data_IF_872156137684
#
_entry.id   IF_872156137684
#
_cell.length_a   1.000
_cell.length_b   1.000
_cell.length_c   1.000
_cell.angle_alpha   90.00
_cell.angle_beta   90.00
_cell.angle_gamma   90.00
#
_symmetry.space_group_name_H-M   'P 1'
#
loop_
_entity.id
_entity.type
_entity.pdbx_description
1 polymer ?
#
# COMPACT_ATOMS: atom_id res chain seq x y z
N UNK A 1 2.80 12.00 23.94
CA UNK A 1 3.82 12.12 22.88
C UNK A 1 3.31 11.44 21.94
N UNK A 2 2.97 12.36 20.83
CA UNK A 2 3.11 11.23 19.43
C UNK A 2 4.45 11.00 19.15
N UNK A 3 4.42 9.41 19.01
CA UNK A 3 5.15 8.41 18.60
C UNK A 3 6.38 8.83 17.08
N UNK A 4 7.42 8.98 17.28
CA UNK A 4 8.16 9.34 15.93
C UNK A 4 8.57 8.53 15.38
N UNK A 5 7.92 7.07 15.24
CA UNK A 5 7.32 5.99 14.34
C UNK A 5 6.80 6.13 13.40
N UNK A 6 6.19 7.21 12.99
CA UNK A 6 5.38 7.67 12.27
C UNK A 6 5.42 7.91 10.84
N UNK A 7 6.54 9.14 11.23
CA UNK A 7 7.56 9.53 10.47
C UNK A 7 8.60 8.77 9.20
N UNK A 8 9.12 7.70 10.08
CA UNK A 8 9.84 7.03 9.63
C UNK A 8 9.86 6.29 8.41
N UNK A 9 9.12 6.20 7.83
CA UNK A 9 8.22 4.53 6.74
C UNK A 9 8.23 5.91 5.51
N UNK A 10 7.82 7.24 5.83
CA UNK A 10 8.00 8.20 4.71
C UNK A 10 8.91 8.80 4.17
N UNK A 11 9.51 9.19 5.61
CA UNK A 11 11.21 10.23 5.47
C UNK A 11 12.44 8.96 5.23
N UNK A 12 12.05 7.93 4.67
CA UNK A 12 13.38 6.95 4.14
C UNK A 12 13.40 8.13 3.07
N UNK A 13 14.31 9.03 3.36
CA UNK A 13 15.55 9.17 2.26
C UNK A 13 16.48 8.74 1.47
N UNK A 14 16.15 8.27 0.06
CA UNK A 14 16.73 8.21 -1.12
C UNK A 14 18.24 7.05 -0.74
N UNK A 15 17.91 5.84 -0.15
CA UNK A 15 18.54 5.39 -0.06
C UNK A 15 19.08 4.20 -1.46
N UNK A 16 20.58 3.51 -1.27
CA UNK A 16 20.95 3.12 -2.23
C UNK A 16 20.55 2.27 -2.60
N UNK A 17 19.37 1.34 -1.55
CA UNK A 17 18.93 0.21 -2.09
C UNK A 17 17.27 -0.24 -2.75
N UNK A 18 17.04 1.38 -3.48
CA UNK A 18 15.71 1.43 -4.16
C UNK A 18 15.81 1.48 -5.22
N UNK A 19 15.35 0.67 -6.46
CA UNK A 19 15.17 0.26 -7.30
C UNK A 19 13.98 1.69 -8.26
N UNK A 20 14.13 2.11 -8.68
CA UNK A 20 12.92 3.09 -9.68
C UNK A 20 12.24 2.31 -11.04
N UNK A 21 11.16 2.94 -10.84
CA UNK A 21 10.53 2.10 -12.03
C UNK A 21 10.30 3.22 -13.31
N UNK A 22 10.62 3.06 -14.06
CA UNK A 22 10.28 3.65 -15.76
C UNK A 22 9.95 5.14 -15.52
N UNK A 23 9.72 6.00 -16.02
CA UNK A 23 9.08 7.56 -15.97
C UNK A 23 8.34 7.04 -17.31
N UNK A 24 6.79 6.55 -17.30
CA UNK A 24 5.88 6.22 -17.69
C UNK A 24 4.43 6.80 -17.51
N UNK A 25 3.32 7.09 -18.32
CA UNK A 25 2.28 7.46 -18.01
C UNK A 25 1.34 5.93 -17.35
N UNK A 26 1.00 5.23 -18.14
CA UNK A 26 0.33 3.93 -18.12
C UNK A 26 1.34 2.70 -17.77
N UNK A 27 2.39 2.65 -17.23
CA UNK A 27 3.49 1.80 -16.89
C UNK A 27 3.33 0.60 -15.42
N UNK A 28 4.12 0.00 -15.83
CA UNK A 28 4.88 -0.86 -14.48
C UNK A 28 5.85 -1.24 -14.20
N UNK A 29 6.62 -1.59 -12.91
CA UNK A 29 7.85 -2.10 -12.92
C UNK A 29 7.66 -3.36 -13.83
N UNK A 30 9.39 -3.97 -14.02
CA UNK A 30 9.07 -5.57 -14.38
C UNK A 30 8.67 -6.35 -13.52
N UNK A 31 8.95 -7.59 -13.90
CA UNK A 31 8.61 -8.72 -12.90
C UNK A 31 9.57 -8.73 -11.55
N UNK A 32 9.18 -8.60 -10.30
CA UNK A 32 9.85 -8.27 -9.17
C UNK A 32 9.96 -9.59 -8.31
N UNK A 33 10.81 -10.28 -8.42
CA UNK A 33 10.55 -11.62 -7.88
C UNK A 33 10.92 -11.62 -6.17
N UNK A 34 9.83 -12.49 -5.31
CA UNK A 34 10.06 -12.21 -3.30
C UNK A 34 11.37 -12.70 -3.74
N UNK A 35 11.81 -11.85 -2.67
CA UNK A 35 13.00 -12.42 -1.33
C UNK A 35 12.40 -13.75 -0.64
N UNK A 36 11.49 -13.74 -0.26
CA UNK A 36 10.48 -14.37 0.65
C UNK A 36 9.48 -14.73 -0.02
N UNK A 37 8.88 -16.07 0.20
CA UNK A 37 7.25 -16.19 -0.42
C UNK A 37 6.28 -14.77 0.27
N UNK A 38 5.45 -14.24 0.09
CA UNK A 38 4.06 -13.83 0.85
C UNK A 38 3.02 -14.43 0.76
N UNK A 39 2.39 -14.36 1.51
CA UNK A 39 1.23 -14.95 1.89
C UNK A 39 -0.17 -14.23 1.32
N UNK A 40 -0.98 -14.20 0.61
CA UNK A 40 -2.35 -13.25 0.50
C UNK A 40 -3.21 -13.75 0.61
N UNK A 41 -4.04 -14.11 1.83
CA UNK A 41 -5.10 -14.32 1.86
C UNK A 41 -5.23 -15.87 1.12
N UNK A 42 -4.13 -16.49 1.96
CA UNK A 42 -4.32 -17.95 1.64
C UNK A 42 -3.27 -18.09 0.32
N UNK A 43 -3.05 -17.52 -0.58
CA UNK A 43 -2.56 -17.60 -1.94
C UNK A 43 -0.81 -17.59 -1.51
N UNK A 44 0.12 -17.87 -2.02
CA UNK A 44 1.76 -17.68 -1.86
C UNK A 44 1.83 -17.16 -3.08
N UNK A 45 2.42 -15.86 -3.20
CA UNK A 45 3.05 -15.26 -3.92
C UNK A 45 5.09 -15.41 -4.35
N UNK A 46 5.37 -15.67 -5.33
CA UNK A 46 6.63 -15.59 -5.64
C UNK A 46 7.34 -14.20 -6.02
N UNK A 47 6.57 -13.49 -6.94
CA UNK A 47 6.41 -12.56 -7.77
C UNK A 47 5.27 -10.81 -6.98
N UNK A 48 5.61 -9.96 -7.87
CA UNK A 48 5.09 -8.67 -7.43
C UNK A 48 5.16 -7.38 -8.48
N UNK A 49 4.37 -6.63 -8.96
CA UNK A 49 4.72 -5.92 -10.05
C UNK A 49 3.88 -4.66 -9.49
N UNK A 50 4.56 -3.12 -9.32
CA UNK A 50 4.57 -2.05 -8.66
C UNK A 50 4.17 -1.11 -10.26
N UNK A 51 2.57 -0.93 -10.16
CA UNK A 51 1.91 -0.49 -11.41
C UNK A 51 1.92 1.34 -11.33
N UNK A 52 2.44 1.72 -12.14
CA UNK A 52 2.01 3.32 -11.79
C UNK A 52 1.17 4.57 -11.50
N UNK A 53 -0.01 3.75 -11.74
CA UNK A 53 -1.21 3.42 -10.99
C UNK A 53 -1.95 4.00 -9.93
N UNK A 54 -0.59 3.56 -9.09
CA UNK A 54 -1.11 3.29 -7.20
C UNK A 54 -1.76 1.80 -6.92
N UNK A 55 -1.14 0.78 -7.64
CA UNK A 55 -1.64 -0.47 -7.22
C UNK A 55 -0.96 -1.46 -7.40
N UNK A 56 -0.61 -2.47 -6.31
CA UNK A 56 0.30 -3.55 -6.87
C UNK A 56 -0.89 -4.95 -7.53
N UNK A 57 0.26 -5.96 -8.25
CA UNK A 57 -0.51 -6.82 -9.08
C UNK A 57 0.68 -8.00 -8.54
N UNK A 58 -0.53 -9.29 -8.71
CA UNK A 58 1.11 -10.43 -8.16
C UNK A 58 1.46 -11.25 -9.21
N UNK A 59 0.03 -11.17 -10.44
CA UNK A 59 0.47 -12.18 -11.68
C UNK A 59 1.11 -11.78 -12.71
N UNK A 60 0.36 -10.16 -12.92
CA UNK A 60 0.98 -9.67 -14.40
C UNK A 60 1.31 -8.57 -13.90
N UNK A 61 1.52 -7.54 -14.72
CA UNK A 61 1.78 -6.04 -14.53
C UNK A 61 0.38 -5.46 -15.03
N UNK A 62 -0.19 -4.42 -14.50
CA UNK A 62 -1.46 -3.79 -14.91
C UNK A 62 -1.51 -2.69 -14.78
N UNK A 63 -1.63 -1.49 -16.81
CA UNK A 63 -1.54 -0.62 -16.41
C UNK A 63 -2.84 0.31 -16.39
N UNK A 64 -3.95 -0.47 -15.61
CA UNK A 64 -5.25 0.40 -15.36
C UNK A 64 -5.39 1.70 -14.53
N UNK A 65 -5.34 2.77 -15.24
CA UNK A 65 -5.37 4.17 -14.41
C UNK A 65 -6.63 4.36 -13.77
N UNK A 66 -8.29 3.89 -14.76
CA UNK A 66 -9.20 3.71 -14.32
C UNK A 66 -9.59 3.26 -13.15
N UNK A 67 -9.87 3.35 -12.23
CA UNK A 67 -10.00 2.45 -10.18
C UNK A 67 -11.70 2.12 -10.51
N UNK A 68 -11.70 0.83 -10.27
CA UNK A 68 -12.87 0.46 -9.81
C UNK A 68 -13.47 -0.15 -8.38
N UNK A 69 -14.55 0.27 -7.83
CA UNK A 69 -14.73 0.36 -6.73
C UNK A 69 -14.48 -1.43 -6.34
N UNK A 70 -14.01 -1.58 -4.91
CA UNK A 70 -14.63 -3.26 -4.41
C UNK A 70 -15.56 -2.66 -3.58
N UNK A 71 -16.31 -4.35 -3.57
CA UNK A 71 -15.58 -5.56 -4.52
C UNK A 71 -15.23 -5.37 -5.75
N UNK A 72 -14.67 -5.71 -6.55
CA UNK A 72 -14.52 -6.05 -7.86
C UNK A 72 -15.01 -6.95 -8.41
N UNK A 73 -15.39 -8.06 -7.65
CA UNK A 73 -15.64 -9.32 -7.87
C UNK A 73 -14.59 -9.98 -9.08
N UNK A 74 -13.52 -9.22 -9.28
CA UNK A 74 -12.25 -9.00 -10.45
C UNK A 74 -11.49 -10.86 -10.49
N UNK A 75 -10.91 -11.01 -11.73
CA UNK A 75 -9.79 -12.63 -11.52
C UNK A 75 -8.35 -12.00 -10.96
N UNK A 76 -7.94 -11.33 -10.35
CA UNK A 76 -7.18 -10.62 -9.98
C UNK A 76 -6.79 -10.38 -8.74
N UNK A 77 -6.40 -10.66 -7.59
CA UNK A 77 -5.87 -10.18 -6.30
C UNK A 77 -5.15 -9.18 -6.57
N UNK A 78 -5.22 -7.86 -5.67
CA UNK A 78 -4.62 -6.48 -5.96
C UNK A 78 -4.48 -5.70 -4.46
N UNK A 79 -3.69 -5.26 -4.25
CA UNK A 79 -3.25 -4.23 -3.20
C UNK A 79 -3.29 -2.57 -3.34
N UNK A 80 -4.54 -2.06 -3.79
CA UNK A 80 -4.20 -0.84 -3.83
C UNK A 80 -4.23 0.85 -2.75
N UNK A 81 -3.00 0.95 -2.48
CA UNK A 81 -3.16 1.98 -1.35
C UNK A 81 -3.79 3.31 -1.92
N UNK A 82 -3.43 3.38 -3.71
CA UNK A 82 -4.35 4.50 -3.85
C UNK A 82 -4.49 4.59 -5.79
N UNK A 83 -5.68 3.53 -6.11
CA UNK A 83 -5.40 3.55 -7.54
C UNK A 83 -6.23 4.88 -8.05
N UNK A 84 -5.69 5.40 -9.02
CA UNK A 84 -6.05 6.49 -9.48
C UNK A 84 -5.36 6.75 -11.08
N UNK A 85 -5.25 7.77 -11.79
CA UNK A 85 -4.58 8.03 -13.34
C UNK A 85 -3.81 8.80 -12.52
N UNK A 86 -2.47 8.36 -12.15
CA UNK A 86 -0.72 9.13 -11.89
C UNK A 86 -0.18 8.87 -13.15
N UNK A 87 0.96 9.57 -13.33
CA UNK A 87 1.80 10.60 -14.61
C UNK A 87 3.30 10.36 -13.88
N UNK A 88 3.76 9.28 -13.90
CA UNK A 88 5.41 9.95 -13.19
C UNK A 88 5.97 10.13 -14.22
N UNK A 89 5.72 10.47 -15.18
CA UNK A 89 6.68 10.47 -16.75
C UNK A 89 6.64 12.20 -16.57
N UNK A 90 5.61 12.97 -15.76
CA UNK A 90 5.61 14.79 -15.93
C UNK A 90 6.08 14.75 -14.91
N UNK A 91 6.27 14.13 -13.43
CA UNK A 91 5.92 14.72 -11.90
C UNK A 91 6.65 13.70 -11.16
N UNK A 92 7.78 13.76 -9.97
CA UNK A 92 7.56 12.36 -9.34
C UNK A 92 8.92 10.71 -9.81
N UNK A 93 8.34 10.04 -8.69
CA UNK A 93 8.93 8.47 -8.90
C UNK A 93 8.33 7.56 -8.10
N UNK A 94 8.91 6.46 -8.89
CA UNK A 94 7.96 5.10 -8.33
C UNK A 94 9.13 4.45 -7.90
N UNK A 95 9.06 4.26 -6.49
CA UNK A 95 10.62 3.51 -5.49
C UNK A 95 10.56 2.08 -5.13
N UNK A 96 10.76 0.93 -5.36
CA UNK A 96 10.26 -0.39 -4.75
C UNK A 96 11.66 -0.72 -3.55
N UNK A 97 11.82 -1.55 -2.78
CA UNK A 97 12.81 -2.39 -2.20
C UNK A 97 12.59 -3.46 -1.43
N UNK A 98 13.31 -4.49 -1.27
CA UNK A 98 13.06 -5.12 -0.49
C UNK A 98 14.15 -5.24 0.36
N UNK A 99 13.59 -5.82 1.91
CA UNK A 99 14.40 -6.43 2.88
C UNK A 99 14.57 -7.42 3.91
N UNK A 100 15.58 -7.88 4.24
CA UNK A 100 15.75 -9.14 4.91
C UNK A 100 16.34 -9.53 5.94
N UNK A 101 17.01 -8.06 6.27
CA UNK A 101 18.07 -7.66 7.87
C UNK A 101 17.48 -5.99 7.88
N UNK A 102 18.80 -5.70 8.94
CA UNK A 102 18.41 -3.88 9.08
C UNK A 102 17.03 -3.06 10.03
N UNK A 103 17.72 -1.83 10.09
CA UNK A 103 16.96 -0.86 11.16
C UNK A 103 15.27 -1.24 10.69
N UNK A 104 14.83 -1.48 9.42
CA UNK A 104 13.37 -1.58 9.13
C UNK A 104 12.99 -2.61 9.56
N UNK A 105 13.60 -3.88 9.58
CA UNK A 105 13.29 -5.01 9.68
C UNK A 105 12.73 -4.99 11.17
N UNK A 106 13.51 -4.43 12.08
CA UNK A 106 13.26 -4.53 13.32
C UNK A 106 12.14 -3.27 13.77
N UNK A 107 12.15 -2.43 13.09
CA UNK A 107 10.68 -1.02 13.48
C UNK A 107 9.69 -1.53 12.82
N UNK A 108 9.30 -2.63 11.90
CA UNK A 108 8.15 -3.06 11.85
C UNK A 108 8.10 -4.36 12.34
N UNK A 109 9.28 -5.09 12.64
CA UNK A 109 8.16 -5.71 13.71
C UNK A 109 8.26 -5.47 14.88
N UNK A 110 8.72 -4.12 15.79
CA UNK A 110 8.14 -3.08 16.56
C UNK A 110 6.36 -2.64 16.25
N UNK A 111 6.49 -1.81 15.34
CA UNK A 111 5.04 -1.64 14.75
C UNK A 111 4.34 -2.34 14.86
N UNK A 112 4.30 -3.76 14.48
CA UNK A 112 3.40 -5.18 14.08
C UNK A 112 2.90 -5.71 16.08
N UNK A 113 4.08 -5.72 16.55
CA UNK A 113 3.90 -6.13 18.01
C UNK A 113 2.98 -5.40 18.81
N UNK A 114 3.33 -3.67 18.55
CA UNK A 114 2.35 -2.49 19.25
C UNK A 114 1.16 -2.95 18.42
N UNK A 115 0.74 -3.01 17.42
CA UNK A 115 -0.66 -3.44 17.09
C UNK A 115 -1.38 -4.57 17.25
N UNK A 116 -0.44 -5.67 17.10
CA UNK A 116 -1.23 -7.05 17.42
C UNK A 116 -0.33 -7.43 18.48
N UNK A 117 -0.26 -7.38 19.49
CA UNK A 117 0.46 -7.97 21.04
C UNK A 117 0.49 -9.71 20.63
N UNK A 118 -0.55 -10.22 20.66
CA UNK A 118 -0.87 -11.59 20.87
C UNK A 118 -0.39 -12.11 19.77
N UNK A 119 0.28 -11.96 18.73
CA UNK A 119 0.81 -12.89 17.28
C UNK A 119 2.62 -13.04 17.45
N UNK A 120 3.33 -12.30 18.79
CA UNK A 120 4.37 -12.50 18.78
C UNK A 120 5.53 -12.27 17.21
N UNK A 121 5.12 -11.43 16.67
CA UNK A 121 5.98 -11.61 15.45
C UNK A 121 6.93 -11.17 14.79
N UNK A 122 7.71 -11.50 13.97
CA UNK A 122 9.17 -11.14 13.95
C UNK A 122 9.71 -11.40 12.19
N UNK A 123 9.25 -10.05 12.13
CA UNK A 123 9.44 -9.73 10.32
C UNK A 123 10.39 -10.59 10.16
N UNK A 124 10.80 -11.36 8.97
CA UNK A 124 11.78 -12.07 8.06
C UNK A 124 12.17 -11.44 6.85
N UNK A 125 10.91 -10.77 5.68
CA UNK A 125 11.13 -9.89 4.90
C UNK A 125 9.81 -8.86 5.03
N UNK A 126 10.50 -7.58 4.36
CA UNK A 126 9.74 -6.22 4.19
C UNK A 126 9.87 -6.58 2.49
N UNK A 127 8.77 -5.79 1.90
CA UNK A 127 8.94 -5.18 0.64
C UNK A 127 7.87 -4.38 0.55
N UNK A 128 8.73 -2.75 0.10
CA UNK A 128 8.18 -1.64 0.54
C UNK A 128 7.97 -1.46 -1.25
N UNK A 129 7.03 -0.06 -1.79
CA UNK A 129 6.93 0.37 -3.01
C UNK A 129 6.21 1.67 -2.40
N UNK A 130 6.75 3.09 -3.03
CA UNK A 130 6.50 4.47 -2.94
C UNK A 130 6.01 5.12 -4.27
N UNK A 131 5.16 5.68 -4.01
CA UNK A 131 4.87 6.81 -5.28
C UNK A 131 5.20 8.04 -4.26
N UNK A 132 6.26 8.31 -4.90
CA UNK A 132 6.44 9.79 -3.83
C UNK A 132 6.37 10.76 -4.95
N UNK A 133 5.86 12.42 -4.65
CA UNK A 133 5.31 13.44 -5.26
C UNK A 133 4.63 13.39 -6.41
N UNK A 134 4.06 12.22 -6.97
CA UNK A 134 3.59 11.55 -8.38
C UNK A 134 2.87 12.29 -8.80
N UNK A 135 2.59 12.85 -9.74
CA UNK A 135 1.22 13.79 -10.41
C UNK A 135 0.05 12.87 -10.54
N UNK A 136 -1.34 13.75 -10.76
CA UNK A 136 -1.90 13.30 -11.20
C UNK A 136 -2.31 13.72 -12.79
N UNK A 137 -2.43 12.50 -14.03
CA UNK A 137 -2.92 12.50 -15.04
C UNK A 137 -3.01 13.93 -15.87
N UNK A 138 -2.88 15.07 -16.46
CA UNK A 138 -3.37 16.29 -16.68
C UNK A 138 -3.08 17.51 -16.10
N UNK A 139 -2.09 17.14 -14.70
CA UNK A 139 -2.22 18.10 -13.48
C UNK A 139 -0.74 17.66 -13.13
N UNK A 140 0.09 17.87 -14.00
CA UNK A 140 1.81 17.79 -13.50
C UNK A 140 2.03 18.87 -12.84
N UNK A 141 1.20 19.62 -11.90
CA UNK A 141 1.86 20.41 -10.75
C UNK A 141 1.40 19.83 -9.58
N UNK A 142 0.67 18.84 -9.41
CA UNK A 142 0.37 18.11 -8.73
C UNK A 142 1.30 17.26 -7.88
N UNK A 143 1.39 16.53 -6.83
CA UNK A 143 2.05 16.17 -6.03
C UNK A 143 1.64 15.39 -4.77
N UNK A 144 1.86 13.74 -5.12
CA UNK A 144 1.10 12.94 -4.24
C UNK A 144 1.73 11.58 -4.03
N UNK A 145 1.89 11.82 -2.28
CA UNK A 145 2.65 10.85 -1.87
C UNK A 145 2.22 9.32 -0.97
N UNK A 146 2.60 8.43 -1.29
CA UNK A 146 2.06 6.96 -0.77
C UNK A 146 2.59 6.17 -0.66
N UNK A 147 2.50 4.74 0.18
CA UNK A 147 3.03 3.97 0.16
C UNK A 147 2.24 2.48 0.43
N UNK A 148 2.60 1.90 0.01
CA UNK A 148 2.71 0.24 0.74
C UNK A 148 3.83 -0.68 0.94
N UNK A 149 3.43 -1.68 1.98
CA UNK A 149 5.18 -2.03 2.84
C UNK A 149 3.87 -3.34 2.97
N UNK A 150 4.51 -4.91 2.10
CA UNK A 150 4.33 -6.24 2.75
C UNK A 150 5.31 -6.79 3.70
N UNK A 151 4.96 -7.27 4.47
CA UNK A 151 5.68 -8.03 5.45
C UNK A 151 5.28 -9.21 5.87
N UNK A 152 5.99 -9.97 6.06
CA UNK A 152 5.77 -11.22 6.61
C UNK A 152 6.93 -11.58 7.99
N UNK A 153 6.54 -12.86 8.86
CA UNK A 153 7.83 -14.00 9.75
C UNK A 153 7.49 -15.51 8.98
N UNK A 154 6.87 -15.59 7.60
CA UNK A 154 6.89 -16.99 6.84
C UNK A 154 5.36 -17.85 7.67
N UNK A 155 4.33 -16.95 8.99
CA UNK A 155 3.47 -17.77 9.25
C UNK A 155 2.41 -16.34 9.05
N UNK A 156 2.81 -15.20 9.87
CA UNK A 156 1.92 -14.46 9.15
C UNK A 156 1.72 -12.80 8.26
N UNK A 157 1.63 -13.02 7.54
CA UNK A 157 1.47 -11.66 6.57
C UNK A 157 0.83 -10.66 6.62
N UNK A 158 1.25 -9.46 6.41
CA UNK A 158 0.31 -7.81 6.91
C UNK A 158 1.19 -7.16 5.83
N UNK A 159 0.07 -6.19 5.35
CA UNK A 159 0.41 -5.06 4.11
C UNK A 159 -0.55 -4.00 4.89
N UNK A 160 0.47 -2.74 5.22
CA UNK A 160 0.35 -1.48 6.01
C UNK A 160 0.40 -0.37 4.41
N UNK A 161 -0.39 0.78 4.71
CA UNK A 161 -0.74 1.98 3.48
C UNK A 161 0.17 3.09 4.55
N UNK A 162 0.58 3.64 3.98
CA UNK A 162 1.11 4.92 4.36
C UNK A 162 0.58 6.12 3.61
N UNK A 163 0.55 7.36 4.17
CA UNK A 163 0.51 8.39 3.15
C UNK A 163 0.48 9.82 4.00
N UNK A 164 1.14 10.28 3.02
CA UNK A 164 1.67 11.89 2.88
C UNK A 164 1.06 12.38 2.77
N UNK A 165 1.58 14.09 1.61
CA UNK A 165 0.78 14.77 1.08
C UNK A 165 0.09 13.61 -0.35
N UNK A 166 -0.94 14.35 0.04
CA UNK A 166 -1.93 14.22 -1.09
C UNK A 166 -3.12 15.10 -1.58
N UNK A 167 -2.46 15.39 -3.05
CA UNK A 167 -2.81 16.86 -3.12
C UNK A 167 -4.17 16.70 -3.70
N UNK A 168 -4.98 17.74 -3.68
CA UNK A 168 -6.73 17.76 -3.90
C UNK A 168 -6.93 17.40 -5.47
N UNK A 169 -7.98 16.62 -5.61
CA UNK A 169 -8.24 16.16 -7.45
C UNK A 169 -9.69 15.57 -7.54
N UNK A 170 -10.34 16.21 -8.08
CA UNK A 170 -11.79 15.34 -8.52
C UNK A 170 -11.54 13.86 -8.89
N UNK A 171 -10.26 13.62 -9.23
CA UNK A 171 -10.89 12.11 -9.67
C UNK A 171 -10.75 11.24 -8.82
N UNK A 172 -11.53 10.08 -9.10
CA UNK A 172 -12.00 8.80 -8.61
C UNK A 172 -10.59 8.12 -8.39
N UNK A 173 -11.14 7.61 -6.27
CA UNK A 173 -9.97 6.79 -6.24
C UNK A 173 -10.18 5.42 -5.31
N UNK A 174 -9.66 4.51 -5.47
CA UNK A 174 -9.69 3.46 -4.79
C UNK A 174 -8.99 3.34 -4.03
N UNK A 175 -9.11 3.16 -2.56
CA UNK A 175 -7.87 2.75 -1.93
C UNK A 175 -8.67 1.24 -0.78
N UNK A 176 -7.38 0.48 -1.05
CA UNK A 176 -7.74 -0.78 -0.03
C UNK A 176 -7.45 -2.05 -0.53
N UNK A 177 -7.70 -3.42 -0.90
CA UNK A 177 -7.67 -4.76 -1.61
C UNK A 177 -8.79 -5.08 -1.66
N UNK A 178 -8.12 -6.17 -2.88
CA UNK A 178 -9.63 -7.34 -2.71
C UNK A 178 -9.14 -8.62 -3.15
N UNK A 179 -9.72 -9.35 -3.83
CA UNK A 179 -8.88 -11.00 -4.06
C UNK A 179 -9.80 -11.32 -5.14
N UNK A 180 -9.52 -12.24 -5.87
CA UNK A 180 -9.85 -13.22 -6.87
C UNK A 180 -11.11 -13.48 -6.60
N UNK A 181 -12.34 -12.93 -7.74
CA UNK A 181 -13.97 -13.50 -6.89
C UNK A 181 -14.26 -12.65 -5.47
N UNK A 182 -13.58 -11.47 -4.76
CA UNK A 182 -13.51 -10.76 -4.22
C UNK A 182 -13.80 -11.62 -2.80
N UNK A 183 -13.14 -12.80 -2.65
CA UNK A 183 -13.31 -13.65 -1.52
C UNK A 183 -13.25 -12.70 0.02
N UNK A 184 -12.12 -11.96 -0.40
CA UNK A 184 -11.66 -10.84 0.91
C UNK A 184 -11.46 -9.84 0.14
N UNK A 185 -11.92 -8.96 0.77
CA UNK A 185 -12.13 -7.16 0.70
C UNK A 185 -11.79 -6.12 1.76
N UNK A 186 -11.18 -5.10 1.54
CA UNK A 186 -11.34 -4.04 2.09
C UNK A 186 -11.55 -2.54 1.50
N UNK A 187 -12.17 -1.90 2.05
CA UNK A 187 -12.49 -0.47 0.99
C UNK A 187 -11.80 0.54 2.19
N UNK A 188 -11.03 1.47 2.02
CA UNK A 188 -10.67 2.07 2.79
C UNK A 188 -11.63 3.66 2.66
N UNK A 189 -12.07 4.41 4.26
CA UNK A 189 -12.81 4.93 4.42
C UNK A 189 -12.71 6.09 3.37
N UNK A 190 -13.35 7.01 2.52
CA UNK A 190 -12.88 8.00 1.66
C UNK A 190 -12.94 7.31 0.15
N UNK A 191 -12.97 6.68 -0.10
CA UNK A 191 -12.86 5.36 -1.16
C UNK A 191 -13.87 6.04 -2.48
N UNK A 192 -13.47 6.70 -3.70
CA UNK A 192 -14.30 7.73 -4.47
C UNK A 192 -15.35 8.24 -3.69
N UNK A 193 -15.10 9.44 -3.07
CA UNK A 193 -15.61 10.61 -2.15
C UNK A 193 -14.46 11.89 -2.39
N UNK A 194 -15.14 13.03 -2.06
CA UNK A 194 -14.68 14.17 -2.40
C UNK A 194 -13.27 14.56 -1.15
N UNK A 195 -12.91 13.51 -0.23
CA UNK A 195 -12.29 13.77 1.21
C UNK A 195 -11.66 12.56 1.21
N UNK A 196 -11.54 11.74 -0.13
CA UNK A 196 -10.16 11.04 -0.31
C UNK A 196 -8.66 12.08 -0.31
N UNK A 197 -8.95 12.97 -0.39
CA UNK A 197 -7.34 14.07 -0.96
C UNK A 197 -7.17 15.26 -0.04
N UNK A 198 -6.50 16.01 -0.46
CA UNK A 198 -6.22 17.36 0.42
C UNK A 198 -6.51 17.14 1.81
N UNK A 199 -6.49 18.81 2.62
CA UNK A 199 -6.12 18.76 3.91
C UNK A 199 -7.38 18.01 4.98
N UNK A 200 -8.05 17.58 4.40
CA UNK A 200 -8.89 17.20 5.36
C UNK A 200 -9.48 15.52 4.78
N UNK A 201 -7.91 14.76 4.23
CA UNK A 201 -7.92 13.51 3.32
C UNK A 201 -8.50 12.29 4.46
N UNK A 202 -9.06 11.50 4.61
CA UNK A 202 -9.64 10.27 5.22
C UNK A 202 -8.43 9.55 5.46
N UNK A 203 -7.36 9.49 4.58
CA UNK A 203 -6.34 8.54 4.25
C UNK A 203 -5.59 9.08 4.77
N UNK A 204 -5.24 9.95 4.72
CA UNK A 204 -3.82 10.67 5.49
C UNK A 204 -4.58 11.07 7.17
N UNK A 205 -5.79 11.23 7.52
CA UNK A 205 -6.29 11.76 8.88
C UNK A 205 -6.42 10.25 9.99
N UNK A 206 -6.82 9.66 8.85
CA UNK A 206 -7.81 8.36 9.95
C UNK A 206 -7.03 7.08 10.06
N UNK A 207 -6.98 5.83 10.77
CA UNK A 207 -6.48 4.91 10.94
C UNK A 207 -7.21 3.86 11.26
N UNK A 208 -7.24 2.33 11.34
CA UNK A 208 -7.86 1.53 12.17
C UNK A 208 -6.96 1.12 12.83
N UNK A 209 -5.34 1.81 13.33
CA UNK A 209 -4.56 1.54 14.44
C UNK A 209 -4.03 2.56 15.29
N UNK A 210 -4.98 3.47 15.25
CA UNK A 210 -4.89 5.34 15.84
C UNK A 210 -3.36 5.59 15.52
N UNK A 211 -2.98 5.54 14.61
CA UNK A 211 -1.68 6.46 13.46
C UNK A 211 -1.96 7.16 12.55
N UNK A 212 -2.56 8.29 12.31
CA UNK A 212 -2.90 9.47 11.74
C UNK A 212 -2.11 8.91 10.38
N UNK A 213 -2.59 8.14 9.30
CA UNK A 213 -2.51 8.26 8.04
C UNK A 213 -1.36 6.80 7.36
N UNK A 214 -2.00 5.30 8.84
CA UNK A 214 -1.15 4.28 8.50
C UNK A 214 -2.36 3.33 8.39
N UNK A 215 -2.72 2.61 7.70
CA UNK A 215 -3.81 1.77 7.66
C UNK A 215 -3.04 0.15 7.68
N UNK A 216 -3.28 -0.69 8.35
CA UNK A 216 -2.27 -2.11 8.60
C UNK A 216 -3.53 -3.20 8.88
N UNK A 217 -2.96 -4.17 8.08
CA UNK A 217 -4.33 -5.20 7.83
C UNK A 217 -3.22 -6.51 7.99
N UNK A 218 -3.87 -7.27 8.56
CA UNK A 218 -3.37 -9.18 8.48
C UNK A 218 -4.13 -9.66 7.27
N UNK A 219 -3.19 -10.09 6.44
CA UNK A 219 -3.48 -10.69 5.11
C UNK A 219 -2.89 -12.34 5.12
N UNK A 220 -2.92 -12.69 6.04
CA UNK A 220 -2.35 -14.37 5.97
C UNK A 220 -3.38 -14.85 5.45
N UNK A 221 -4.75 -15.30 6.10
CA UNK A 221 -5.61 -16.02 5.62
C UNK A 221 -7.12 -15.13 5.46
N UNK A 222 -7.57 -16.05 4.65
CA UNK A 222 -9.32 -15.59 4.63
C UNK A 222 -9.99 -15.34 5.89
N UNK A 223 -11.22 -14.39 5.92
CA UNK A 223 -11.67 -13.82 6.93
C UNK A 223 -13.18 -14.08 7.11
N UNK A 224 -13.30 -15.52 7.28
CA UNK A 224 -14.46 -15.71 8.60
C UNK A 224 -14.07 -15.03 9.40
N UNK A 225 -14.07 -13.59 10.01
CA UNK A 225 -13.43 -12.77 10.01
C UNK A 225 -14.04 -11.51 10.97
N UNK A 226 -15.11 -11.35 10.28
CA UNK A 226 -15.54 -9.76 11.50
C UNK A 226 -14.92 -8.77 12.50
N UNK A 227 -14.51 -8.12 12.04
CA UNK A 227 -13.96 -7.09 12.92
C UNK A 227 -15.59 -6.30 12.94
N UNK A 228 -15.79 -6.66 14.00
CA UNK A 228 -16.97 -6.18 15.08
C UNK A 228 -16.47 -4.73 15.37
N UNK A 229 -16.80 -3.89 14.65
CA UNK A 229 -17.28 -2.56 14.68
C UNK A 229 -18.46 -2.73 16.04
N UNK A 230 -18.56 -3.27 17.18
CA UNK A 230 -19.52 -2.48 17.90
C UNK A 230 -19.34 -1.37 18.18
N UNK A 231 -20.29 -0.44 17.93
CA UNK A 231 -20.80 0.34 18.75
C UNK A 231 -20.04 1.29 19.69
N UNK A 232 -19.60 2.41 19.72
CA UNK A 232 -19.79 3.10 21.29
C UNK A 232 -18.95 4.59 20.69
#
# INVERSE_FOLDING_TARGET
TPNNSSITLLSLTFSIFFMNCSHSDDGSSPQILLLHPFVYFGRSYSQIYVNHNGHLTFEAPWSSYVPQRFPMNGTRDIIAPFWTDLNNAVNGDIYYAQFTSGHLLQQVTQDINEYFPYLKFSAKWIFMATWYGVAYFSNPGSQTTFQAVLTTDGKDSFVLMNYGNLDPTSRSIQAGYDTINSTEYFILPGSFSSNATGNNSVFSHNSNINVPGRWVFRVTHGSAGMTRLSDS
#
